data_IF_182075501038
#
_entry.id   IF_182075501038
#
_cell.length_a   1.000
_cell.length_b   1.000
_cell.length_c   1.000
_cell.angle_alpha   90.00
_cell.angle_beta   90.00
_cell.angle_gamma   90.00
#
_symmetry.space_group_name_H-M   'P 1'
#
loop_
_entity.id
_entity.type
_entity.pdbx_description
1 polymer ?
#
# COMPACT_ATOMS: atom_id res chain seq x y z
N UNK A 1 -2.59 -2.86 -14.80
CA UNK A 1 -3.21 -1.66 -14.58
C UNK A 1 -4.65 -1.83 -14.61
N UNK A 2 -5.32 -2.73 -13.24
CA UNK A 2 -6.18 -3.39 -13.21
C UNK A 2 -6.71 -2.89 -11.62
N UNK A 3 -5.72 -3.16 -11.07
CA UNK A 3 -6.13 -3.15 -9.37
C UNK A 3 -6.20 -1.76 -9.08
N UNK A 4 -5.70 -0.46 -9.76
CA UNK A 4 -6.35 0.88 -10.05
C UNK A 4 -7.72 0.98 -9.73
N UNK A 5 -8.19 0.42 -11.07
CA UNK A 5 -9.65 1.07 -11.61
C UNK A 5 -11.04 -0.02 -10.60
N UNK A 6 -10.51 -1.14 -10.81
CA UNK A 6 -11.13 -2.02 -9.78
C UNK A 6 -11.36 -1.39 -8.26
N UNK A 7 -10.32 -0.90 -7.71
CA UNK A 7 -10.52 -0.55 -6.41
C UNK A 7 -10.91 1.44 -6.02
N UNK A 8 -10.76 2.19 -7.46
CA UNK A 8 -11.89 2.99 -7.45
C UNK A 8 -13.29 3.05 -7.59
N UNK A 9 -13.84 1.89 -8.12
CA UNK A 9 -15.10 1.33 -8.02
C UNK A 9 -15.76 1.30 -7.06
N UNK A 10 -15.01 0.59 -6.06
CA UNK A 10 -15.18 -0.04 -5.14
C UNK A 10 -15.16 1.43 -4.06
N UNK A 11 -14.49 2.16 -4.10
CA UNK A 11 -14.11 3.25 -2.82
C UNK A 11 -15.46 4.34 -3.52
N UNK A 12 -15.81 4.25 -4.77
CA UNK A 12 -17.15 5.13 -5.16
C UNK A 12 -18.45 4.48 -4.39
N UNK A 13 -18.57 3.70 -4.31
CA UNK A 13 -19.69 2.44 -3.75
C UNK A 13 -19.50 2.24 -2.58
N UNK A 14 -17.85 2.42 -1.71
CA UNK A 14 -18.54 2.48 -0.21
C UNK A 14 -18.67 4.14 0.48
N UNK A 15 -18.52 4.87 -0.39
CA UNK A 15 -18.39 6.45 0.11
C UNK A 15 -19.91 6.68 -0.22
N UNK A 16 -20.65 6.03 -0.80
CA UNK A 16 -22.07 6.34 -1.08
C UNK A 16 -23.02 4.98 -0.04
N UNK A 17 -22.01 4.44 0.93
CA UNK A 17 -22.84 3.37 1.66
C UNK A 17 -23.03 3.71 3.19
N UNK A 18 -21.26 3.17 4.08
CA UNK A 18 -21.26 3.64 5.01
C UNK A 18 -19.73 3.47 4.76
N UNK A 19 -19.06 4.37 6.50
CA UNK A 19 -17.54 4.52 6.45
C UNK A 19 -16.79 3.43 7.23
N UNK A 20 -18.04 2.05 7.36
CA UNK A 20 -17.38 0.56 8.18
C UNK A 20 -16.96 -0.31 6.55
N UNK A 21 -17.35 0.01 5.40
CA UNK A 21 -17.51 -0.74 4.06
C UNK A 21 -16.33 -0.30 3.09
N UNK A 22 -16.23 1.39 3.51
CA UNK A 22 -14.85 2.31 2.89
C UNK A 22 -13.63 2.05 3.96
N UNK A 23 -13.61 1.68 5.03
CA UNK A 23 -12.36 1.56 5.94
C UNK A 23 -12.34 0.01 5.32
N UNK A 24 -12.44 -1.24 5.49
CA UNK A 24 -12.40 -2.20 4.78
C UNK A 24 -11.62 -2.17 3.60
N UNK A 25 -12.37 -1.63 2.77
CA UNK A 25 -11.37 -1.92 1.43
C UNK A 25 -10.06 -0.63 1.37
N UNK A 26 -10.25 0.55 2.26
CA UNK A 26 -9.03 0.77 2.46
C UNK A 26 -8.02 0.28 2.85
N UNK A 27 -8.32 -0.85 4.08
CA UNK A 27 -7.27 -1.85 4.64
C UNK A 27 -6.85 -2.78 4.08
N UNK A 28 -7.89 -3.06 2.76
CA UNK A 28 -7.16 -3.91 1.79
C UNK A 28 -6.37 -3.51 0.73
N UNK A 29 -6.94 -2.28 0.31
CA UNK A 29 -5.84 -1.66 -0.49
C UNK A 29 -4.27 -1.07 -0.05
N UNK A 30 -4.14 -1.15 1.20
CA UNK A 30 -3.29 -0.57 2.15
C UNK A 30 -2.12 -2.17 2.00
N UNK A 31 -3.02 -3.00 2.30
CA UNK A 31 -2.14 -4.39 2.32
C UNK A 31 -1.65 -5.17 1.43
N UNK A 32 -1.99 -4.18 0.12
CA UNK A 32 -1.85 -5.03 -1.01
C UNK A 32 -0.57 -4.17 -1.37
N UNK A 33 -1.07 -2.99 -1.04
CA UNK A 33 0.63 -1.48 -1.37
C UNK A 33 1.39 -2.04 -0.65
N UNK A 34 1.43 -2.66 0.44
CA UNK A 34 2.60 -2.40 1.27
C UNK A 34 3.04 -4.13 0.62
N UNK A 35 2.51 -4.94 -0.23
CA UNK A 35 2.91 -6.06 -0.17
C UNK A 35 4.10 -5.86 -1.21
N UNK A 36 3.09 -5.27 -2.80
CA UNK A 36 3.57 -4.83 -3.83
C UNK A 36 4.82 -3.73 -3.63
N UNK A 37 4.30 -2.62 -2.29
CA UNK A 37 5.83 -2.19 -1.96
C UNK A 37 7.06 -2.70 -1.91
N UNK A 38 7.19 -3.57 -0.80
CA UNK A 38 8.14 -4.75 -0.79
C UNK A 38 8.93 -4.90 -2.08
N UNK A 39 8.07 -5.60 -2.84
CA UNK A 39 8.19 -6.21 -4.16
C UNK A 39 8.95 -5.09 -5.40
N UNK A 40 8.46 -4.21 -4.94
CA UNK A 40 8.66 -2.72 -6.22
C UNK A 40 9.99 -2.50 -5.59
N UNK A 41 10.54 -2.12 -4.41
CA UNK A 41 11.74 -1.89 -3.63
C UNK A 41 12.91 -3.35 -3.71
N UNK A 42 11.90 -3.98 -4.00
CA UNK A 42 13.49 -5.29 -4.64
C UNK A 42 13.67 -5.25 -5.99
N UNK A 43 12.57 -4.33 -6.49
CA UNK A 43 13.68 -4.21 -8.43
C UNK A 43 13.38 -3.21 -8.44
N UNK A 44 14.53 -2.21 -7.35
CA UNK A 44 14.75 -0.64 -7.43
C UNK A 44 13.58 0.41 -8.04
N UNK A 45 12.33 0.04 -8.16
CA UNK A 45 10.96 0.86 -8.49
C UNK A 45 10.30 1.38 -7.42
N UNK A 46 10.03 2.63 -7.96
CA UNK A 46 9.38 4.01 -6.50
C UNK A 46 7.85 3.16 -6.54
N UNK A 47 7.11 3.00 -5.18
CA UNK A 47 6.20 2.94 -5.08
C UNK A 47 5.89 4.25 -4.50
N UNK A 48 3.85 4.18 -4.36
CA UNK A 48 2.96 5.58 -4.09
C UNK A 48 3.56 5.84 -2.88
N UNK A 49 4.29 5.11 -1.53
CA UNK A 49 4.62 5.61 -0.28
C UNK A 49 6.14 6.34 -0.82
N UNK A 50 6.89 6.40 -1.33
CA UNK A 50 8.12 6.46 -2.01
C UNK A 50 7.82 8.22 -2.44
N UNK A 51 6.50 8.27 -2.75
CA UNK A 51 6.10 9.20 -3.67
C UNK A 51 5.23 10.03 -2.09
N UNK A 52 5.09 9.60 -1.76
CA UNK A 52 3.86 9.91 -0.54
C UNK A 52 5.05 10.15 0.80
N UNK A 53 6.22 9.84 0.85
CA UNK A 53 7.61 10.17 2.20
C UNK A 53 7.31 9.43 2.89
N UNK A 54 6.28 8.30 2.57
CA UNK A 54 6.00 7.47 4.09
C UNK A 54 7.25 6.52 4.10
N UNK A 55 8.35 7.06 5.01
CA UNK A 55 9.39 6.44 5.87
C UNK A 55 8.89 4.97 6.18
N UNK A 56 9.44 3.98 5.26
CA UNK A 56 9.36 2.07 6.10
C UNK A 56 9.88 2.57 7.37
N UNK A 57 9.89 2.49 8.66
CA UNK A 57 10.46 1.69 9.65
C UNK A 57 11.27 0.47 9.45
N UNK A 58 11.91 0.20 8.66
CA UNK A 58 12.50 -1.63 8.51
C UNK A 58 13.93 -1.08 9.47
N UNK A 59 13.33 -1.87 10.50
CA UNK A 59 14.24 -2.62 11.14
C UNK A 59 15.47 -4.18 10.43
N UNK A 60 15.83 -3.62 9.67
CA UNK A 60 17.21 -4.25 9.37
C UNK A 60 17.99 -4.72 10.72
N UNK A 61 18.16 -6.11 10.76
CA UNK A 61 18.80 -6.72 12.01
C UNK A 61 20.47 -5.76 11.44
N UNK A 62 20.26 -5.10 12.14
CA UNK A 62 22.33 -4.62 12.22
C UNK A 62 23.18 -5.98 11.63
N UNK A 63 23.49 -5.92 10.23
CA UNK A 63 24.48 -7.21 10.11
C UNK A 63 25.77 -6.26 11.07
N UNK A 64 26.25 -6.19 12.40
CA UNK A 64 27.30 -6.28 13.14
C UNK A 64 28.39 -6.75 12.19
N UNK A 65 28.99 -5.81 11.00
CA UNK A 65 29.84 -6.29 11.07
C UNK A 65 31.40 -6.18 11.91
N UNK A 66 32.10 -7.16 12.28
CA UNK A 66 32.66 -7.38 13.23
C UNK A 66 34.16 -6.63 12.14
#
# INVERSE_FOLDING_TARGET
MYMIKDYFLLFHQALQKDTQELSKILLRLFNLLQRNGRKSHRYEKKTVFDILGVVYEYTTPVHQVA
#
